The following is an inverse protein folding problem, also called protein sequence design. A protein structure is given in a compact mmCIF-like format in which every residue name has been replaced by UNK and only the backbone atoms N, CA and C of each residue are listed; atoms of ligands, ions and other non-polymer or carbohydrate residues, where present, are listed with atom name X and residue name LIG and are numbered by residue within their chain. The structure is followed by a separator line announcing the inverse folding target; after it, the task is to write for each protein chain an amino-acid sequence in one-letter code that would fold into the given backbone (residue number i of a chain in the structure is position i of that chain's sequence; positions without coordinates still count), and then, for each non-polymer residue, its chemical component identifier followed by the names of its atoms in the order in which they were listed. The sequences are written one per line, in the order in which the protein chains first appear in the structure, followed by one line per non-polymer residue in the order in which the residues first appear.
data_IF_910013281491
#
_entry.id   IF_910013281491
#
_cell.length_a   1.000
_cell.length_b   1.000
_cell.length_c   1.000
_cell.angle_alpha   90.00
_cell.angle_beta   90.00
_cell.angle_gamma   90.00
#
_symmetry.space_group_name_H-M   'P 1'
#
loop_
_entity.id
_entity.type
_entity.pdbx_description
1 polymer ?
#
# COMPACT_ATOMS: atom_id res chain seq x y z
N UNK A 1 13.85 -16.01 2.98
CA UNK A 1 13.33 -15.36 4.28
C UNK A 1 11.84 -15.08 4.11
N UNK A 2 11.29 -16.52 4.99
CA UNK A 2 9.31 -16.22 5.08
C UNK A 2 8.97 -15.17 5.69
N UNK A 3 7.39 -14.50 4.85
CA UNK A 3 7.12 -13.49 5.79
C UNK A 3 6.07 -14.13 6.88
N UNK A 4 7.28 -13.80 7.92
CA UNK A 4 5.92 -14.47 8.96
C UNK A 4 5.53 -13.05 10.24
N UNK A 5 4.70 -12.21 8.41
CA UNK A 5 2.93 -11.75 9.26
C UNK A 5 2.15 -12.87 9.83
N UNK A 6 2.10 -12.96 11.15
CA UNK A 6 0.98 -13.67 11.97
C UNK A 6 -0.40 -13.36 11.13
N UNK A 7 -0.95 -13.02 10.32
CA UNK A 7 -1.62 -12.42 9.70
C UNK A 7 -3.07 -13.77 8.78
N UNK A 8 -4.54 -13.21 8.88
CA UNK A 8 -5.30 -14.08 8.09
C UNK A 8 -5.12 -13.97 6.34
N UNK A 9 -4.39 -13.03 6.51
CA UNK A 9 -4.34 -12.30 5.46
C UNK A 9 -2.66 -12.62 4.39
N UNK A 10 -2.96 -12.63 3.27
CA UNK A 10 -1.48 -12.18 2.33
C UNK A 10 -1.39 -11.45 1.63
N UNK A 11 -0.01 -11.34 0.96
CA UNK A 11 0.49 -9.90 0.38
C UNK A 11 -0.01 -10.72 -1.58
N UNK A 12 0.06 -11.92 -1.73
CA UNK A 12 -0.16 -12.18 -2.79
C UNK A 12 -2.21 -12.44 -3.28
N UNK A 13 -2.48 -12.26 -2.36
CA UNK A 13 -3.92 -12.95 -2.24
C UNK A 13 -4.67 -11.82 -3.10
N UNK A 14 -5.50 -11.83 -3.89
CA UNK A 14 -6.47 -11.22 -4.92
C UNK A 14 -7.02 -9.85 -4.10
N UNK A 15 -7.78 -10.06 -3.09
CA UNK A 15 -8.47 -9.08 -2.46
C UNK A 15 -7.53 -8.14 -1.94
N UNK A 16 -6.23 -8.97 -1.33
CA UNK A 16 -5.11 -7.49 -0.89
C UNK A 16 -4.72 -6.95 -2.08
N UNK A 17 -4.63 -7.48 -2.60
CA UNK A 17 -4.24 -6.50 -4.08
C UNK A 17 -4.70 -5.63 -4.27
N UNK A 18 -6.03 -5.88 -4.32
CA UNK A 18 -7.35 -4.77 -4.87
C UNK A 18 -7.44 -3.56 -3.66
N UNK A 19 -7.76 -3.95 -2.24
CA UNK A 19 -7.24 -3.01 -1.25
C UNK A 19 -5.71 -2.29 -1.78
N UNK A 20 -4.59 -2.35 -1.63
CA UNK A 20 -3.54 -2.01 -2.21
C UNK A 20 -3.60 -1.10 -3.16
N UNK A 21 -3.84 -1.17 -4.35
CA UNK A 21 -4.48 -0.86 -5.25
C UNK A 21 -5.40 0.57 -4.88
N UNK A 22 -6.53 0.41 -4.24
CA UNK A 22 -7.13 1.15 -3.93
C UNK A 22 -7.29 2.48 -2.85
N UNK A 23 -6.18 2.07 -2.43
CA UNK A 23 -5.71 2.81 -0.85
C UNK A 23 -3.88 3.44 -1.95
N UNK A 24 -3.39 3.10 -2.66
CA UNK A 24 -2.84 3.97 -3.32
C UNK A 24 -3.14 4.82 -4.29
N UNK A 25 -4.58 4.35 -4.80
CA UNK A 25 -4.83 5.16 -5.26
C UNK A 25 -5.77 6.76 -4.69
N UNK A 26 -6.22 6.16 -3.67
CA UNK A 26 -7.04 7.18 -2.73
C UNK A 26 -6.09 8.18 -1.63
N UNK A 27 -4.62 8.02 -1.82
CA UNK A 27 -3.85 8.77 -1.00
C UNK A 27 -4.09 10.60 -1.23
N UNK A 28 -4.55 11.16 -0.14
CA UNK A 28 -4.18 12.49 -0.50
C UNK A 28 -2.89 13.45 -0.13
N UNK A 29 -2.77 14.55 -0.43
CA UNK A 29 -1.71 15.44 -0.42
C UNK A 29 -0.88 14.96 0.76
N UNK A 30 -1.60 15.14 1.94
CA UNK A 30 -1.12 14.66 3.07
C UNK A 30 -0.32 13.36 3.58
N UNK A 31 -0.80 12.29 3.09
CA UNK A 31 -0.28 10.90 2.94
C UNK A 31 0.84 11.22 2.01
N UNK A 32 0.61 11.69 1.21
CA UNK A 32 1.80 11.52 -0.34
C UNK A 32 3.23 12.25 0.83
N UNK A 33 2.52 13.86 1.57
CA UNK A 33 3.98 14.31 2.09
C UNK A 33 4.29 13.31 3.26
N UNK A 34 3.86 12.75 3.89
CA UNK A 34 4.37 11.77 4.94
C UNK A 34 5.21 10.61 4.29
N UNK A 35 5.04 9.83 3.29
CA UNK A 35 5.17 8.59 2.87
C UNK A 35 6.63 8.74 1.40
N UNK A 36 6.37 10.32 1.08
CA UNK A 36 7.20 10.81 -0.27
C UNK A 36 8.76 10.21 -0.19
N UNK A 37 9.27 10.42 0.76
CA UNK A 37 10.77 10.71 1.49
C UNK A 37 11.18 9.56 1.76
N UNK A 38 10.37 8.58 2.70
CA UNK A 38 10.79 7.76 3.35
C UNK A 38 10.50 6.31 2.44
N UNK A 39 9.34 6.24 1.68
CA UNK A 39 9.54 5.46 0.67
C UNK A 39 10.24 5.77 -0.39
N UNK A 40 10.84 6.51 -0.98
CA UNK A 40 11.88 6.57 -2.23
C UNK A 40 13.21 6.49 -1.76
N UNK A 41 13.91 6.59 -0.26
CA UNK A 41 14.89 6.25 0.31
C UNK A 41 15.01 4.45 0.52
N UNK A 42 13.68 3.94 1.16
CA UNK A 42 13.45 2.68 1.73
C UNK A 42 13.38 1.86 1.09
N UNK A 43 12.41 2.25 -0.51
CA UNK A 43 11.67 1.31 -0.90
C UNK A 43 13.65 0.40 -1.83
N UNK A 44 14.00 1.65 -2.52
CA UNK A 44 15.42 0.98 -3.07
C UNK A 44 16.63 0.21 -2.29
N UNK A 45 16.62 0.39 -1.09
CA UNK A 45 17.48 0.31 -0.13
C UNK A 45 17.52 -1.20 0.42
N UNK A 46 16.16 -1.25 1.13
CA UNK A 46 15.74 -2.57 1.82
C UNK A 46 14.54 -3.36 0.91
N UNK A 47 14.08 -2.80 -0.06
CA UNK A 47 13.51 -3.72 -1.21
C UNK A 47 12.00 -3.75 -0.42
N UNK A 48 10.90 -4.02 -1.50
CA UNK A 48 9.35 -4.38 -1.12
C UNK A 48 9.27 -4.93 0.02
N UNK A 49 10.30 -6.60 0.14
CA UNK A 49 10.01 -6.85 1.26
C UNK A 49 10.46 -6.63 2.65
N UNK A 50 10.69 -5.25 2.58
CA UNK A 50 10.69 -5.02 4.09
C UNK A 50 9.63 -4.32 4.83
N UNK A 51 9.49 -5.34 6.32
CA UNK A 51 8.54 -4.73 7.19
C UNK A 51 8.86 -3.45 7.30
N UNK A 52 9.39 -3.40 7.43
CA UNK A 52 10.26 -1.64 7.92
C UNK A 52 8.74 -1.00 6.84
N UNK A 53 9.37 -0.49 5.40
CA UNK A 53 8.98 0.01 4.55
C UNK A 53 7.30 0.04 4.88
N UNK A 54 6.47 -1.72 4.84
CA UNK A 54 5.19 -2.09 5.00
C UNK A 54 4.87 -1.49 6.12
N UNK A 55 5.34 -0.98 7.29
CA UNK A 55 4.59 -0.32 8.36
C UNK A 55 4.22 0.59 8.47
N UNK A 56 4.94 1.70 7.53
CA UNK A 56 5.00 2.67 6.99
C UNK A 56 3.38 3.30 6.67
N UNK A 57 3.26 2.28 6.62
CA UNK A 57 1.57 2.68 5.60
C UNK A 57 0.92 2.47 6.55
N UNK A 58 0.54 1.86 7.33
CA UNK A 58 -0.34 1.29 8.95
C UNK A 58 -0.96 2.78 8.97
N UNK A 59 -0.58 3.64 9.35
CA UNK A 59 -1.37 5.22 9.20
C UNK A 59 -2.60 5.71 8.11
N UNK A 60 -2.19 5.21 6.94
CA UNK A 60 -2.22 5.57 6.03
C UNK A 60 -3.77 4.77 5.82
N UNK A 61 -3.44 3.33 6.50
CA UNK A 61 -4.33 2.70 5.68
C UNK A 61 -5.61 2.44 7.07
N UNK A 62 -5.33 3.17 8.15
CA UNK A 62 -6.10 3.64 9.37
C UNK A 62 -6.99 4.41 9.30
N UNK A 63 -6.77 5.86 8.74
CA UNK A 63 -7.04 7.11 7.65
C UNK A 63 -7.83 6.58 6.88
N UNK A 64 -7.57 5.65 5.88
CA UNK A 64 -8.25 5.58 4.80
C UNK A 64 -9.50 4.28 4.77
N UNK A 65 -9.76 3.80 5.92
CA UNK A 65 -10.28 2.22 6.37
C UNK A 65 -12.15 2.72 6.01
N UNK A 66 -12.44 3.73 6.47
CA UNK A 66 -13.93 4.23 6.32
C UNK A 66 -13.78 4.09 4.87
N UNK A 67 -13.49 4.88 4.26
CA UNK A 67 -13.46 5.02 2.26
C UNK A 67 -13.52 4.12 1.66
N UNK A 68 -12.59 3.05 1.62
CA UNK A 68 -11.90 1.44 1.74
C UNK A 68 -13.16 0.75 1.52
N UNK A 69 -14.30 0.46 2.88
CA UNK A 69 -15.41 -0.32 3.24
C UNK A 69 -16.51 0.61 2.38
N UNK A 70 -16.59 2.03 2.27
CA UNK A 70 -17.52 2.20 1.62
C UNK A 70 -17.35 2.27 0.18
N UNK A 71 -15.71 1.82 -0.24
CA UNK A 71 -15.24 1.92 -1.74
C UNK A 71 -15.86 0.11 -2.21
N UNK A 72 -15.75 -0.61 -1.15
CA UNK A 72 -15.89 -2.44 -1.16
C UNK A 72 -17.73 -2.50 -1.79
N UNK A 73 -17.97 -1.41 -0.76
CA UNK A 73 -19.75 -1.80 -0.93
C UNK A 73 -20.29 -0.92 -1.88
N UNK A 74 -19.95 0.06 -2.50
CA UNK A 74 -20.37 0.86 -4.12
C UNK A 74 -19.62 -0.04 -5.06
N UNK A 75 -19.02 -0.99 -5.02
CA UNK A 75 -18.23 -1.76 -6.04
C UNK A 75 -17.34 -0.68 -6.67
N UNK A 76 -16.92 -0.22 -6.02
CA UNK A 76 -15.24 1.25 -6.28
C UNK A 76 -13.86 0.25 -5.57
N UNK A 77 -14.20 -0.69 -5.44
CA UNK A 77 -13.12 -1.51 -4.77
C UNK A 77 -13.41 -2.97 -5.65
N UNK A 78 -12.43 -3.62 -6.27
CA UNK A 78 -12.65 -4.65 -6.80
C UNK A 78 -12.34 -6.34 -5.69
N UNK A 79 -12.18 -5.75 -4.29
CA UNK A 79 -11.93 -6.37 -3.06
C UNK A 79 -13.34 -7.05 -3.23
N UNK A 80 -13.34 -8.56 -2.77
CA UNK A 80 -14.25 -9.43 -2.78
C UNK A 80 -14.92 -9.16 -1.01
N UNK A 81 -13.85 -9.08 -0.20
CA UNK A 81 -14.34 -9.09 1.19
C UNK A 81 -14.00 -7.81 2.00
N UNK A 82 -14.77 -7.03 2.95
CA UNK A 82 -14.41 -6.06 4.06
C UNK A 82 -13.64 -6.31 4.40
N UNK A 83 -12.30 -6.03 4.63
CA UNK A 83 -11.63 -6.38 5.35
C UNK A 83 -11.21 -5.56 7.01
N UNK A 84 -11.82 -6.55 7.87
CA UNK A 84 -11.31 -5.84 9.40
C UNK A 84 -10.24 -5.40 9.21
N UNK A 85 -9.00 -5.48 9.06
CA UNK A 85 -7.74 -4.31 9.48
C UNK A 85 -7.71 -4.15 10.63
N UNK A 86 -7.88 -4.60 11.56
CA UNK A 86 -8.08 -4.38 13.30
C UNK A 86 -6.36 -4.53 13.58
N UNK A 87 -6.42 -5.78 13.20
CA UNK A 87 -4.88 -6.39 13.66
C UNK A 87 -3.58 -5.30 12.98
N UNK A 88 -2.34 -4.95 13.74
CA UNK A 88 -1.68 -4.81 12.53
C UNK A 88 -1.05 -5.09 12.00
N UNK A 89 -0.92 -6.77 12.05
CA UNK A 89 -0.25 -8.00 11.09
C UNK A 89 -0.89 -7.47 10.04
N UNK A 90 -2.27 -7.77 9.73
CA UNK A 90 -2.92 -6.90 8.79
C UNK A 90 -2.31 -5.76 7.82
N UNK A 91 -2.41 -4.80 8.51
CA UNK A 91 -2.48 -3.90 7.82
C UNK A 91 -0.95 -3.14 7.74
N UNK A 92 -0.16 -4.20 8.02
CA UNK A 92 1.45 -4.93 7.42
C UNK A 92 1.51 -5.57 6.28
N UNK A 93 0.56 -6.33 5.88
CA UNK A 93 0.21 -7.73 4.72
C UNK A 93 -0.20 -6.37 3.70
N UNK A 94 -1.05 -5.79 3.49
CA UNK A 94 -1.80 -4.48 2.77
C UNK A 94 -0.77 -3.73 2.57
N UNK A 95 0.16 -2.75 3.31
CA UNK A 95 1.28 -1.95 3.14
C UNK A 95 2.44 -2.51 2.31
N UNK A 96 2.40 -4.10 2.29
CA UNK A 96 3.39 -4.70 1.91
C UNK A 96 3.16 -5.20 -0.07
N UNK A 97 1.85 -5.38 -0.06
CA UNK A 97 1.14 -5.58 -1.22
C UNK A 97 1.59 -4.00 -2.13
N UNK A 98 1.21 -2.85 -1.30
CA UNK A 98 1.51 -1.68 -1.55
C UNK A 98 2.85 -1.32 -2.25
N UNK A 99 3.99 -1.63 -1.33
CA UNK A 99 5.41 -1.75 -1.94
C UNK A 99 5.41 -2.87 -2.95
N UNK A 100 5.05 -3.93 -2.44
CA UNK A 100 4.87 -4.74 -4.32
C UNK A 100 4.89 -4.32 -5.76
N UNK A 101 3.40 -3.45 -5.36
CA UNK A 101 2.85 -2.39 -6.38
C UNK A 101 3.53 -1.58 -6.90
N UNK A 102 4.41 -0.79 -5.97
CA UNK A 102 5.35 0.31 -6.39
C UNK A 102 6.48 -0.21 -6.93
N UNK A 103 7.35 -1.35 -6.55
CA UNK A 103 8.56 -1.82 -7.34
C UNK A 103 7.94 -2.37 -8.38
N UNK A 104 7.10 -3.05 -8.77
CA UNK A 104 6.37 -3.15 -9.71
C UNK A 104 6.53 -1.95 -10.89
N UNK A 105 6.33 -1.13 -10.47
CA UNK A 105 5.69 0.45 -11.25
C UNK A 105 4.87 0.75 -11.32
N UNK A 106 3.53 -0.10 -10.44
CA UNK A 106 2.15 0.45 -10.42
C UNK A 106 2.19 2.04 -10.60
N UNK A 107 1.74 2.47 -11.14
CA UNK A 107 1.40 4.29 -11.56
C UNK A 107 0.56 4.62 -11.00
N UNK A 108 0.81 5.47 -9.80
CA UNK A 108 0.18 5.82 -8.84
C UNK A 108 1.02 7.16 -8.45
N UNK A 109 0.12 7.99 -7.62
CA UNK A 109 0.58 9.64 -7.43
C UNK A 109 2.00 9.44 -6.43
N UNK A 110 2.08 8.44 -5.65
CA UNK A 110 3.24 8.23 -4.91
C UNK A 110 4.68 8.59 -5.92
N UNK A 111 4.54 7.13 -6.39
CA UNK A 111 5.53 6.72 -7.35
C UNK A 111 5.77 8.03 -8.25
N UNK A 112 4.62 8.50 -8.91
CA UNK A 112 5.18 9.92 -9.77
C UNK A 112 6.02 10.93 -8.74
N UNK A 113 5.27 10.81 -7.66
CA UNK A 113 6.44 12.03 -7.21
C UNK A 113 8.11 11.28 -6.57
N UNK A 114 8.04 10.11 -6.33
CA UNK A 114 9.17 9.35 -6.13
C UNK A 114 10.50 9.18 -7.09
N UNK A 115 10.01 9.03 -8.66
CA UNK A 115 10.67 9.29 -10.17
C UNK A 115 10.37 10.32 -10.41
N UNK A 116 11.52 11.72 -10.04
CA UNK A 116 11.10 13.13 -11.02
C UNK A 116 11.49 12.37 -12.60
N UNK A 117 10.25 12.77 -13.69
CA UNK A 117 10.45 12.44 -14.72
C UNK A 117 12.03 11.90 -15.13
N UNK A 118 12.58 10.91 -15.66
CA UNK A 118 13.20 10.34 -17.14
C UNK A 118 12.39 10.83 -17.99
N UNK A 119 12.57 12.14 -18.72
CA UNK A 119 12.04 13.13 -19.33
C UNK A 119 13.67 12.13 -20.48
N UNK A 120 13.18 11.96 -21.46
CA UNK A 120 14.05 11.41 -22.06
C UNK A 120 14.87 12.72 -22.69
N UNK A 121 16.89 12.62 -22.61
CA UNK A 121 17.37 12.94 -23.63
C UNK A 121 18.27 12.22 -23.98
#
# INVERSE_FOLDING_TARGET
MEWDFKASIKVDDPDTVALAQFLLASLTEKNLAVLQKPISIMLPIDGWRSKTIATLFSPVIVDRLTMLQKAIESGQCQSQTIPALNRQAQRHVVGAAMCELLNKGYRCRLLSLIQPDTVDA
#
